data_IF_444854014366
#
_entry.id   IF_444854014366
#
_cell.length_a   1.000
_cell.length_b   1.000
_cell.length_c   1.000
_cell.angle_alpha   90.00
_cell.angle_beta   90.00
_cell.angle_gamma   90.00
#
_symmetry.space_group_name_H-M   'P 1'
#
loop_
_entity.id
_entity.type
_entity.pdbx_description
1 polymer ?
#
# COMPACT_ATOMS: atom_id res chain seq x y z
N UNK A 1 75.80 -39.72 -15.25
CA UNK A 1 74.35 -39.78 -15.47
C UNK A 1 74.13 -40.51 -15.06
N UNK A 2 73.10 -40.73 -14.30
CA UNK A 2 72.03 -41.98 -13.49
C UNK A 2 70.50 -41.58 -13.93
N UNK A 3 70.13 -42.43 -14.12
CA UNK A 3 68.80 -42.47 -14.54
C UNK A 3 67.28 -42.33 -13.42
N UNK A 4 66.66 -41.84 -13.23
CA UNK A 4 65.83 -41.88 -11.60
C UNK A 4 64.41 -42.38 -12.91
N UNK A 5 64.19 -43.79 -12.29
CA UNK A 5 63.34 -44.64 -12.26
C UNK A 5 62.19 -44.08 -11.41
N UNK A 6 61.16 -43.33 -11.74
CA UNK A 6 59.93 -43.01 -11.20
C UNK A 6 58.88 -44.75 -11.05
N UNK A 7 58.50 -45.04 -10.00
CA UNK A 7 57.67 -45.97 -9.86
C UNK A 7 56.61 -45.29 -9.82
N UNK A 8 55.60 -45.80 -10.73
CA UNK A 8 54.03 -45.31 -9.97
C UNK A 8 53.07 -46.44 -9.52
N UNK A 9 52.96 -46.01 -8.28
CA UNK A 9 52.11 -46.99 -7.52
C UNK A 9 50.72 -46.70 -7.60
N UNK A 10 49.54 -47.36 -8.08
CA UNK A 10 48.08 -47.55 -8.53
C UNK A 10 47.40 -46.89 -7.23
N UNK A 11 46.78 -45.88 -7.00
CA UNK A 11 45.38 -45.42 -6.28
C UNK A 11 44.43 -46.56 -6.17
N UNK A 12 44.01 -47.05 -5.21
CA UNK A 12 42.37 -47.88 -5.51
C UNK A 12 41.58 -46.79 -5.60
N UNK A 13 40.64 -47.35 -6.66
CA UNK A 13 39.28 -46.42 -6.93
C UNK A 13 37.70 -46.76 -5.75
N UNK A 14 37.97 -45.73 -4.53
CA UNK A 14 36.73 -46.41 -3.86
C UNK A 14 35.89 -45.63 -4.36
N UNK A 15 35.03 -46.74 -4.51
CA UNK A 15 33.51 -47.11 -5.23
C UNK A 15 32.50 -46.19 -4.16
N UNK A 16 32.17 -44.99 -4.22
CA UNK A 16 31.28 -43.81 -3.25
C UNK A 16 29.34 -45.07 -3.80
N UNK A 17 29.12 -45.43 -2.57
CA UNK A 17 27.46 -45.99 -3.37
C UNK A 17 27.16 -45.12 -2.55
N UNK A 18 26.27 -43.99 -3.22
CA UNK A 18 25.57 -43.28 -2.99
C UNK A 18 23.95 -44.15 -2.67
N UNK A 19 23.67 -44.40 -1.21
CA UNK A 19 22.52 -44.85 -0.55
C UNK A 19 21.58 -43.79 -1.31
N UNK A 20 20.46 -44.07 -2.03
CA UNK A 20 19.64 -43.06 -2.36
C UNK A 20 18.06 -43.60 -1.16
N UNK A 21 18.41 -42.63 -0.11
CA UNK A 21 17.36 -42.28 0.98
C UNK A 21 16.01 -42.17 -0.12
N UNK A 22 15.27 -42.82 0.16
CA UNK A 22 13.34 -42.65 -0.65
C UNK A 22 13.54 -41.06 0.31
N UNK A 23 12.95 -40.11 -0.28
CA UNK A 23 12.34 -38.70 0.27
C UNK A 23 11.16 -39.69 0.45
N UNK A 24 10.91 -39.83 1.71
CA UNK A 24 9.10 -40.16 1.66
C UNK A 24 8.47 -38.86 1.12
N UNK A 25 8.01 -38.49 -0.02
CA UNK A 25 6.74 -37.36 -0.13
C UNK A 25 6.09 -37.10 0.82
N UNK A 26 5.96 -36.10 1.42
CA UNK A 26 5.03 -35.92 2.37
C UNK A 26 4.00 -35.75 1.63
N UNK A 27 2.68 -36.33 1.79
CA UNK A 27 1.69 -36.42 1.03
C UNK A 27 0.99 -34.66 1.83
N UNK A 28 0.87 -33.92 0.84
CA UNK A 28 0.40 -32.36 1.39
C UNK A 28 -1.31 -32.90 2.11
N UNK A 29 -1.14 -32.22 2.85
CA UNK A 29 -3.07 -32.50 3.67
C UNK A 29 -3.64 -31.88 2.63
N UNK A 30 -5.24 -32.82 2.49
CA UNK A 30 -5.93 -32.89 1.60
C UNK A 30 -6.42 -31.00 1.78
N UNK A 31 -6.91 -30.31 0.25
CA UNK A 31 -6.70 -29.00 0.06
C UNK A 31 -8.41 -29.06 1.03
N UNK A 32 -8.50 -28.07 1.80
CA UNK A 32 -10.21 -27.86 2.31
C UNK A 32 -10.83 -27.36 0.93
N UNK A 33 -11.69 -27.99 0.43
CA UNK A 33 -12.60 -27.16 -0.82
C UNK A 33 -13.18 -26.24 0.12
N UNK A 34 -13.69 -24.75 -0.65
CA UNK A 34 -14.44 -24.10 -0.18
C UNK A 34 -16.06 -24.47 -0.65
N UNK A 35 -16.79 -24.83 -0.07
CA UNK A 35 -18.63 -24.87 -0.40
C UNK A 35 -19.03 -23.74 -1.24
N UNK A 36 -19.47 -24.41 -2.11
CA UNK A 36 -20.22 -23.63 -2.91
C UNK A 36 -21.55 -22.66 -2.95
N UNK A 37 -21.71 -23.31 -1.68
CA UNK A 37 -23.26 -22.68 -1.27
C UNK A 37 -22.86 -21.87 -0.06
N UNK A 38 -21.79 -21.58 0.46
CA UNK A 38 -22.27 -20.69 2.00
C UNK A 38 -22.46 -18.77 1.73
N UNK A 39 -22.92 -18.56 2.71
CA UNK A 39 -23.00 -17.13 2.86
C UNK A 39 -21.97 -16.61 3.36
N UNK A 40 -21.24 -15.60 2.42
CA UNK A 40 -20.13 -14.79 2.76
C UNK A 40 -20.11 -13.73 3.90
N UNK A 41 -19.17 -13.73 5.26
CA UNK A 41 -19.37 -13.08 6.63
C UNK A 41 -17.77 -12.54 6.61
N UNK A 42 -17.63 -11.74 8.14
CA UNK A 42 -16.70 -11.76 8.25
C UNK A 42 -17.00 -11.56 9.80
N UNK A 43 -16.11 -10.93 10.84
CA UNK A 43 -16.18 -10.91 12.00
C UNK A 43 -15.45 -9.52 12.50
N UNK A 44 -15.81 -8.86 13.15
CA UNK A 44 -15.33 -7.55 13.84
C UNK A 44 -14.67 -7.81 15.16
N UNK A 45 -14.60 -9.01 15.69
CA UNK A 45 -13.74 -9.20 17.03
C UNK A 45 -13.20 -10.19 16.60
N UNK A 46 -12.02 -11.00 17.99
CA UNK A 46 -11.62 -12.08 17.95
C UNK A 46 -12.54 -13.15 18.07
N UNK A 47 -12.71 -13.96 17.13
CA UNK A 47 -13.64 -15.24 17.21
C UNK A 47 -12.83 -16.40 17.02
N UNK A 48 -13.37 -17.62 18.48
CA UNK A 48 -12.47 -18.57 18.78
C UNK A 48 -13.28 -19.98 17.76
N UNK A 49 -12.95 -21.09 17.04
CA UNK A 49 -13.21 -21.91 16.29
C UNK A 49 -12.89 -23.08 17.11
N UNK A 50 -14.28 -24.12 17.32
CA UNK A 50 -14.60 -25.20 17.86
C UNK A 50 -14.90 -26.03 17.13
N UNK A 51 -14.25 -27.65 17.34
CA UNK A 51 -14.79 -28.97 17.05
C UNK A 51 -15.88 -29.19 16.08
N UNK A 52 -17.20 -28.72 17.55
CA UNK A 52 -18.46 -29.14 17.78
C UNK A 52 -19.57 -27.52 18.66
N UNK A 53 -20.42 -27.37 18.23
CA UNK A 53 -21.38 -26.58 18.66
C UNK A 53 -21.33 -26.15 19.98
N UNK A 54 -19.87 -26.13 20.73
CA UNK A 54 -19.87 -26.72 22.26
C UNK A 54 -18.72 -25.84 22.82
N UNK A 55 -18.64 -24.69 23.30
CA UNK A 55 -17.33 -24.21 24.16
C UNK A 55 -16.60 -24.58 24.69
N UNK A 56 -17.05 -26.30 25.29
CA UNK A 56 -15.72 -27.50 26.24
C UNK A 56 -15.46 -28.35 25.23
N UNK A 57 -15.79 -28.28 23.99
CA UNK A 57 -14.81 -28.92 22.80
C UNK A 57 -13.43 -28.08 22.56
N UNK A 58 -12.85 -29.22 21.77
CA UNK A 58 -11.52 -28.59 21.27
C UNK A 58 -11.69 -27.74 20.50
N UNK A 59 -10.31 -26.05 20.55
CA UNK A 59 -10.68 -25.65 20.31
C UNK A 59 -9.46 -25.77 18.72
N UNK A 60 -10.16 -25.21 17.54
CA UNK A 60 -9.38 -25.70 16.13
C UNK A 60 -9.09 -24.53 15.65
N UNK A 61 -8.94 -23.46 16.13
CA UNK A 61 -8.40 -22.22 15.63
C UNK A 61 -9.52 -20.60 16.18
N UNK A 62 -8.48 -19.95 15.31
CA UNK A 62 -8.81 -18.23 15.71
C UNK A 62 -9.25 -17.65 14.34
N UNK A 63 -10.32 -16.79 14.93
CA UNK A 63 -10.45 -15.60 13.46
C UNK A 63 -10.27 -14.34 14.49
N UNK A 64 -9.70 -13.26 13.34
CA UNK A 64 -9.25 -12.16 13.85
C UNK A 64 -10.17 -10.93 12.98
N UNK A 65 -10.44 -9.88 13.45
CA UNK A 65 -11.31 -8.76 12.96
C UNK A 65 -10.78 -8.92 11.36
N UNK A 66 -12.01 -8.53 10.50
CA UNK A 66 -11.66 -8.61 9.26
C UNK A 66 -11.66 -9.54 8.05
N UNK A 67 -11.33 -10.88 8.51
CA UNK A 67 -11.04 -11.89 8.00
C UNK A 67 -12.63 -12.51 6.70
N UNK A 68 -11.75 -13.17 5.87
CA UNK A 68 -13.10 -13.60 5.18
C UNK A 68 -13.77 -15.19 5.80
N UNK A 69 -14.85 -15.06 6.03
CA UNK A 69 -15.91 -16.10 6.55
C UNK A 69 -16.99 -16.39 5.53
N UNK A 70 -17.26 -18.43 5.56
CA UNK A 70 -17.95 -18.57 4.85
C UNK A 70 -18.93 -19.42 5.69
N UNK A 71 -20.20 -19.06 5.53
CA UNK A 71 -21.37 -19.34 6.76
C UNK A 71 -21.93 -20.80 5.74
N UNK A 72 -21.70 -21.97 6.15
CA UNK A 72 -21.97 -23.11 5.88
C UNK A 72 -23.49 -23.48 6.55
N UNK A 73 -23.45 -23.29 8.01
CA UNK A 73 -25.13 -23.87 8.55
C UNK A 73 -24.61 -23.29 10.05
N UNK A 74 -26.13 -22.65 10.27
CA UNK A 74 -26.70 -22.09 11.55
C UNK A 74 -27.37 -23.38 12.19
N UNK A 75 -26.89 -23.24 14.08
CA UNK A 75 -27.50 -23.72 14.70
C UNK A 75 -27.52 -23.27 16.17
N UNK A 76 -28.54 -22.93 16.36
CA UNK A 76 -29.02 -21.53 17.44
C UNK A 76 -28.17 -20.83 17.41
N UNK A 77 -27.08 -20.70 18.38
CA UNK A 77 -26.09 -19.29 18.39
C UNK A 77 -25.13 -19.58 17.82
N UNK A 78 -25.11 -20.52 17.47
CA UNK A 78 -23.54 -21.67 16.45
C UNK A 78 -23.41 -21.30 14.96
N UNK A 79 -22.35 -20.97 14.29
CA UNK A 79 -22.28 -20.75 13.08
C UNK A 79 -21.11 -21.98 12.57
N UNK A 80 -21.51 -22.75 11.95
CA UNK A 80 -20.49 -23.36 11.04
C UNK A 80 -19.64 -22.58 9.94
N UNK A 81 -18.20 -22.50 10.20
CA UNK A 81 -17.96 -21.59 8.95
C UNK A 81 -16.41 -22.36 8.54
N UNK A 82 -16.73 -22.04 6.82
CA UNK A 82 -14.70 -21.82 6.57
C UNK A 82 -14.45 -20.30 6.79
N UNK A 83 -12.98 -19.93 7.48
CA UNK A 83 -12.73 -18.77 7.77
C UNK A 83 -11.02 -18.88 6.71
N UNK A 84 -10.50 -17.98 7.34
CA UNK A 84 -9.33 -17.21 6.11
C UNK A 84 -9.47 -17.63 5.23
N UNK A 85 -10.11 -17.82 4.04
CA UNK A 85 -10.66 -18.27 3.12
C UNK A 85 -9.99 -17.14 2.30
N UNK A 86 -9.47 -15.80 2.38
CA UNK A 86 -8.63 -15.00 1.44
C UNK A 86 -7.64 -15.72 0.84
N UNK A 87 -7.66 -15.31 -0.83
CA UNK A 87 -5.98 -16.16 -1.22
C UNK A 87 -5.09 -15.01 -0.49
N UNK A 88 -3.82 -16.09 -0.06
CA UNK A 88 -2.89 -14.90 0.47
C UNK A 88 -2.72 -13.43 -0.78
N UNK A 89 -2.61 -12.60 -0.07
CA UNK A 89 -2.04 -10.65 -0.90
C UNK A 89 -0.97 -11.67 -1.41
N UNK A 90 -0.66 -11.71 -2.79
CA UNK A 90 0.79 -12.04 -3.65
C UNK A 90 1.54 -10.92 -3.68
N UNK A 91 2.66 -11.05 -2.68
CA UNK A 91 3.73 -10.22 -3.05
C UNK A 91 4.05 -9.81 -4.60
N UNK A 92 4.15 -8.90 -4.96
CA UNK A 92 4.92 -8.61 -6.72
C UNK A 92 5.53 -10.26 -6.86
N UNK A 93 5.12 -10.49 -8.32
CA UNK A 93 5.49 -12.29 -8.43
C UNK A 93 7.36 -12.05 -9.19
N UNK A 94 7.98 -10.88 -8.67
CA UNK A 94 9.35 -10.60 -8.75
C UNK A 94 10.17 -10.53 -7.60
N UNK A 95 9.39 -10.72 -6.59
CA UNK A 95 10.24 -10.74 -5.00
C UNK A 95 10.83 -12.49 -4.99
N UNK A 96 12.41 -12.25 -4.77
CA UNK A 96 12.65 -14.25 -4.64
C UNK A 96 11.96 -14.18 -3.24
N UNK A 97 11.10 -15.18 -2.91
CA UNK A 97 10.44 -15.71 -1.90
C UNK A 97 11.45 -16.26 -1.32
N UNK A 98 12.76 -16.07 -0.61
CA UNK A 98 13.37 -16.70 0.21
C UNK A 98 12.84 -18.23 0.80
N UNK A 99 11.57 -17.36 1.60
CA UNK A 99 10.51 -18.47 2.59
C UNK A 99 9.27 -18.90 1.46
N UNK A 100 8.54 -19.84 1.21
CA UNK A 100 7.15 -20.01 0.80
C UNK A 100 6.33 -19.66 1.03
N UNK A 101 5.89 -18.64 0.99
CA UNK A 101 4.44 -17.65 1.98
C UNK A 101 3.68 -19.18 2.11
N UNK A 102 3.38 -19.33 3.78
CA UNK A 102 2.79 -20.37 3.64
C UNK A 102 1.51 -20.29 3.43
N UNK A 103 1.02 -21.16 2.60
CA UNK A 103 -0.62 -20.91 1.47
C UNK A 103 -1.24 -21.06 3.16
N UNK A 104 -2.13 -19.69 3.61
CA UNK A 104 -3.13 -19.71 4.71
C UNK A 104 -4.06 -20.81 4.12
N UNK A 105 -3.79 -22.17 5.15
CA UNK A 105 -5.27 -22.83 4.17
C UNK A 105 -6.46 -22.27 5.15
N UNK A 106 -7.77 -22.19 4.58
CA UNK A 106 -8.89 -22.05 5.28
C UNK A 106 -9.40 -23.15 6.69
N UNK A 107 -9.15 -22.75 7.53
CA UNK A 107 -9.75 -23.87 8.42
C UNK A 107 -11.25 -23.72 8.91
N UNK A 108 -11.64 -24.95 9.24
CA UNK A 108 -13.06 -24.66 9.52
C UNK A 108 -13.75 -25.44 11.02
N UNK A 109 -14.68 -24.82 11.58
CA UNK A 109 -15.38 -24.75 12.74
C UNK A 109 -16.80 -24.76 12.42
N UNK A 110 -16.59 -24.53 14.14
CA UNK A 110 -18.37 -23.79 15.00
C UNK A 110 -17.62 -22.91 16.11
N UNK A 111 -18.23 -21.64 15.53
CA UNK A 111 -18.17 -20.29 15.89
C UNK A 111 -19.54 -19.94 16.97
N UNK A 112 -19.33 -18.80 17.64
CA UNK A 112 -20.61 -18.47 18.28
C UNK A 112 -20.81 -17.35 17.21
N UNK A 113 -22.54 -17.06 16.70
CA UNK A 113 -22.83 -15.89 16.02
C UNK A 113 -23.13 -14.55 17.12
N UNK A 114 -21.70 -14.19 17.15
CA UNK A 114 -21.72 -12.73 18.17
C UNK A 114 -20.34 -12.27 17.36
N UNK A 115 -20.96 -10.78 16.71
CA UNK A 115 -20.46 -9.92 16.03
C UNK A 115 -19.50 -10.28 14.71
N UNK A 116 -20.09 -11.25 14.01
CA UNK A 116 -20.13 -12.18 13.08
C UNK A 116 -21.42 -11.21 12.17
N UNK A 117 -20.85 -10.15 11.08
CA UNK A 117 -21.26 -9.84 9.83
C UNK A 117 -21.23 -10.32 8.57
N UNK A 118 -22.90 -10.85 8.23
CA UNK A 118 -22.59 -11.58 6.98
C UNK A 118 -23.42 -10.42 5.47
N UNK A 119 -23.43 -10.53 3.99
CA UNK A 119 -24.49 -9.69 3.44
C UNK A 119 -26.15 -9.85 3.52
N UNK A 120 -26.56 -9.84 4.66
CA UNK A 120 -27.80 -9.92 5.22
C UNK A 120 -27.65 -9.21 6.32
N UNK A 121 -26.81 -8.74 6.80
CA UNK A 121 -26.48 -7.79 8.50
C UNK A 121 -27.05 -6.54 8.14
N UNK A 122 -28.21 -6.39 8.62
CA UNK A 122 -28.72 -4.93 8.34
C UNK A 122 -27.90 -3.56 9.16
N UNK A 123 -27.33 -3.11 7.54
CA UNK A 123 -26.19 -1.97 8.25
C UNK A 123 -24.86 -2.33 8.29
N UNK A 124 -24.56 -3.72 8.07
CA UNK A 124 -23.51 -4.37 7.28
C UNK A 124 -22.11 -3.55 7.22
N UNK A 125 -22.50 -2.60 6.01
CA UNK A 125 -21.34 -1.83 5.49
C UNK A 125 -20.61 -0.44 6.55
N UNK A 126 -22.13 0.04 7.08
CA UNK A 126 -21.66 0.64 8.11
C UNK A 126 -20.86 0.54 9.10
N UNK A 127 -21.15 -0.76 10.34
CA UNK A 127 -20.80 -1.61 11.00
C UNK A 127 -19.35 -1.89 10.59
N UNK A 128 -19.17 -2.74 9.74
CA UNK A 128 -17.55 -2.90 9.04
C UNK A 128 -16.90 -1.96 9.01
N UNK A 129 -17.64 -0.50 8.72
CA UNK A 129 -16.49 0.77 8.28
C UNK A 129 -16.63 1.51 9.69
N UNK A 130 -17.31 1.28 10.41
CA UNK A 130 -17.35 2.17 11.79
C UNK A 130 -15.86 1.52 12.81
N UNK A 131 -15.81 -0.29 12.39
CA UNK A 131 -14.77 -0.77 13.28
C UNK A 131 -13.20 -0.37 12.18
N UNK A 132 -13.87 -0.38 10.78
CA UNK A 132 -12.47 0.15 9.96
C UNK A 132 -11.93 0.87 10.55
N UNK A 133 -12.61 1.98 10.86
CA UNK A 133 -12.26 3.84 11.67
C UNK A 133 -11.77 3.47 12.79
N UNK A 134 -12.26 2.50 13.46
CA UNK A 134 -12.11 2.39 14.83
C UNK A 134 -10.49 1.97 14.92
N UNK A 135 -10.29 0.77 13.96
CA UNK A 135 -8.91 -0.23 13.86
C UNK A 135 -7.96 1.08 12.86
N UNK A 136 -8.12 1.73 12.39
CA UNK A 136 -7.26 2.65 12.15
C UNK A 136 -6.85 4.05 12.63
N UNK A 137 -7.88 4.32 13.52
CA UNK A 137 -7.29 5.33 15.03
C UNK A 137 -6.28 4.69 16.05
N UNK A 138 -6.45 3.54 15.82
CA UNK A 138 -5.81 2.42 16.75
C UNK A 138 -4.06 2.41 16.21
N UNK A 139 -4.52 2.23 14.87
CA UNK A 139 -3.32 1.99 14.54
C UNK A 139 -2.80 3.29 14.37
N UNK A 140 -3.32 4.43 14.64
CA UNK A 140 -2.23 6.10 14.25
C UNK A 140 -1.68 6.41 15.96
N UNK A 141 -2.26 5.60 16.95
CA UNK A 141 -1.66 5.82 18.42
C UNK A 141 -0.25 5.76 18.77
N UNK A 142 0.05 6.26 19.62
CA UNK A 142 1.95 6.10 19.53
C UNK A 142 2.14 4.55 19.93
N UNK A 143 1.74 3.56 20.24
CA UNK A 143 1.51 2.59 20.92
C UNK A 143 0.64 1.67 20.36
N UNK A 144 0.56 1.62 18.72
CA UNK A 144 -1.23 0.43 18.09
C UNK A 144 -0.90 -0.32 18.90
N UNK A 145 -2.10 -1.46 18.90
CA UNK A 145 -2.40 -2.83 19.33
C UNK A 145 -1.94 -3.17 17.95
N UNK A 146 -1.20 -4.80 18.14
CA UNK A 146 -0.65 -4.71 17.06
C UNK A 146 -1.69 -5.43 16.14
N UNK A 147 -1.42 -5.39 14.62
CA UNK A 147 -2.11 -5.59 13.68
C UNK A 147 -3.00 -4.64 13.37
N UNK A 148 -3.66 -3.32 13.67
CA UNK A 148 -4.64 -2.27 14.08
C UNK A 148 -4.47 -1.81 12.57
N UNK A 149 -3.45 -1.75 11.82
CA UNK A 149 -3.96 -0.82 10.30
C UNK A 149 -4.16 -2.55 9.57
N UNK A 150 -3.38 -3.48 9.53
CA UNK A 150 -4.06 -4.78 8.57
C UNK A 150 -5.52 -5.17 9.11
N UNK A 151 -5.81 -5.36 10.13
CA UNK A 151 -7.46 -5.28 10.27
C UNK A 151 -8.44 -4.04 10.30
N UNK A 152 -7.95 -2.77 10.25
CA UNK A 152 -8.76 -1.83 8.99
C UNK A 152 -8.85 -2.05 7.90
N UNK A 153 -7.55 -2.31 7.38
CA UNK A 153 -7.70 -2.55 6.14
C UNK A 153 -8.50 -3.74 5.50
N UNK A 154 -8.60 -4.94 6.21
CA UNK A 154 -9.16 -5.92 5.97
C UNK A 154 -10.97 -5.75 6.11
N UNK A 155 -11.30 -5.09 7.24
CA UNK A 155 -12.76 -4.33 7.55
C UNK A 155 -13.13 -3.66 6.51
N UNK A 156 -12.34 -2.71 5.79
CA UNK A 156 -12.91 -2.05 4.82
C UNK A 156 -12.89 -2.74 3.13
N UNK A 157 -11.81 -3.45 3.19
CA UNK A 157 -12.19 -4.55 1.79
C UNK A 157 -13.33 -5.39 2.65
N UNK A 158 -13.91 -5.91 3.40
CA UNK A 158 -15.28 -6.53 3.41
C UNK A 158 -16.31 -5.54 3.41
N UNK A 159 -16.40 -4.18 3.44
CA UNK A 159 -17.04 -3.20 3.36
C UNK A 159 -17.36 -2.85 1.30
N UNK A 160 -16.49 -3.39 0.42
CA UNK A 160 -16.34 -3.36 -0.98
C UNK A 160 -16.54 -4.56 -0.83
N UNK A 161 -16.13 -5.98 -0.83
CA UNK A 161 -16.95 -7.04 -1.03
C UNK A 161 -17.94 -7.39 -0.55
N UNK A 162 -18.69 -7.10 0.13
CA UNK A 162 -20.01 -7.78 1.01
C UNK A 162 -21.19 -6.69 0.43
N UNK A 163 -20.75 -5.13 0.13
CA UNK A 163 -21.56 -4.31 0.05
C UNK A 163 -21.23 -3.29 -0.88
N UNK A 164 -21.26 -3.74 -2.61
CA UNK A 164 -20.30 -3.07 -2.99
C UNK A 164 -21.71 -2.14 -3.45
N UNK A 165 -22.38 -1.74 -3.27
CA UNK A 165 -23.63 -0.91 -4.13
C UNK A 165 -23.97 0.45 -3.22
N UNK A 166 -22.99 -0.38 -1.51
CA UNK A 166 -23.07 1.13 -0.82
C UNK A 166 -22.21 1.96 -1.10
N UNK A 167 -23.14 3.31 -0.67
CA UNK A 167 -22.45 4.65 -1.06
C UNK A 167 -21.18 4.98 0.15
N UNK A 168 -21.02 4.36 0.61
CA UNK A 168 -19.49 4.65 1.60
C UNK A 168 -18.34 2.98 0.98
N UNK A 169 -18.86 2.61 0.15
CA UNK A 169 -17.85 2.00 -0.63
C UNK A 169 -16.71 2.14 -1.42
N UNK A 170 -16.70 3.56 -2.46
CA UNK A 170 -15.46 4.26 -2.93
C UNK A 170 -14.60 4.62 -1.73
N UNK A 171 -14.90 5.51 -0.65
CA UNK A 171 -14.39 5.81 0.47
C UNK A 171 -13.48 4.73 1.25
N UNK A 172 -14.19 3.65 1.28
CA UNK A 172 -13.75 1.99 1.90
C UNK A 172 -12.94 1.57 1.06
N UNK A 173 -12.77 1.91 0.05
CA UNK A 173 -11.67 0.84 -1.04
C UNK A 173 -10.87 2.06 -0.72
N UNK A 174 -10.73 3.61 -0.96
CA UNK A 174 -9.60 4.03 -1.04
C UNK A 174 -8.82 3.72 0.39
N UNK A 175 -9.79 4.09 1.53
CA UNK A 175 -8.79 3.78 2.96
C UNK A 175 -8.19 2.73 3.10
N UNK A 176 -8.47 1.13 2.40
CA UNK A 176 -8.09 0.14 2.37
C UNK A 176 -7.09 0.26 1.31
N UNK A 177 -6.97 0.54 -0.02
CA UNK A 177 -5.91 1.09 -0.74
C UNK A 177 -4.93 1.99 0.20
N UNK A 178 -4.96 3.30 0.74
CA UNK A 178 -4.05 3.99 1.34
C UNK A 178 -3.47 3.29 2.47
N UNK A 179 -4.24 2.78 3.18
CA UNK A 179 -3.50 2.03 4.34
C UNK A 179 -1.75 0.94 3.74
N UNK A 180 -2.45 -0.09 2.81
CA UNK A 180 -1.53 -0.83 2.04
C UNK A 180 -0.04 0.06 1.81
N UNK A 181 -0.98 1.10 1.03
CA UNK A 181 0.28 2.18 0.41
C UNK A 181 1.18 2.63 1.35
N UNK A 182 0.43 3.20 2.79
CA UNK A 182 1.59 3.86 3.82
C UNK A 182 2.35 2.64 4.20
N UNK A 183 1.76 1.40 4.35
CA UNK A 183 2.85 0.28 4.90
C UNK A 183 3.40 -0.22 3.64
N UNK A 184 3.39 -0.23 2.45
CA UNK A 184 4.86 -0.39 1.92
C UNK A 184 5.64 0.26 1.64
N UNK A 185 5.45 2.09 1.55
CA UNK A 185 5.84 2.93 1.64
C UNK A 185 6.76 3.17 3.06
N UNK A 186 6.35 2.28 4.29
CA UNK A 186 6.84 2.74 5.31
C UNK A 186 7.83 1.01 4.80
N UNK A 187 7.80 -0.15 4.58
CA UNK A 187 8.88 -1.03 3.93
C UNK A 187 9.81 -0.37 3.60
N UNK A 188 9.24 0.05 2.06
CA UNK A 188 10.38 0.81 0.94
C UNK A 188 11.38 1.84 1.57
N UNK A 189 10.83 2.55 2.68
CA UNK A 189 11.71 3.61 3.20
C UNK A 189 13.21 3.01 4.25
N UNK A 190 12.38 1.61 4.16
CA UNK A 190 14.12 0.77 4.89
C UNK A 190 14.81 0.49 4.42
N UNK A 191 14.85 -0.01 3.03
CA UNK A 191 15.75 -0.70 2.23
C UNK A 191 16.73 0.92 1.14
N UNK A 192 17.76 -0.28 0.91
CA UNK A 192 19.02 0.87 0.60
C UNK A 192 18.78 1.73 -0.95
N UNK A 193 18.08 1.05 -1.72
CA UNK A 193 16.99 1.49 -2.91
C UNK A 193 16.25 2.84 -2.24
N UNK A 194 15.79 3.35 -1.05
CA UNK A 194 15.36 4.62 -0.58
C UNK A 194 15.43 5.90 -1.28
N UNK A 195 17.14 6.01 -0.87
CA UNK A 195 17.51 6.88 -1.55
C UNK A 195 18.14 6.95 -2.93
N UNK A 196 17.72 6.25 -3.70
CA UNK A 196 18.06 6.50 -5.58
C UNK A 196 17.47 7.52 -6.49
N UNK A 197 18.11 8.63 -6.37
CA UNK A 197 17.53 9.67 -7.33
C UNK A 197 16.54 9.34 -8.45
N UNK A 198 16.18 8.76 -8.96
CA UNK A 198 15.53 7.83 -10.41
C UNK A 198 15.09 6.80 -9.50
N UNK A 199 13.36 7.45 -9.87
CA UNK A 199 12.09 6.52 -9.12
C UNK A 199 12.15 5.29 -9.21
N UNK A 200 12.35 4.67 -10.86
CA UNK A 200 12.50 2.95 -11.19
C UNK A 200 13.61 2.54 -10.62
N UNK A 201 14.51 2.95 -9.88
CA UNK A 201 15.79 1.97 -9.31
C UNK A 201 14.79 2.28 -7.74
N UNK A 202 14.25 2.35 -7.31
CA UNK A 202 13.31 2.68 -5.86
C UNK A 202 12.62 1.38 -5.76
N UNK A 203 12.21 1.38 -4.63
CA UNK A 203 11.30 0.21 -4.72
C UNK A 203 9.81 0.96 -4.85
N UNK A 204 8.89 0.32 -5.75
CA UNK A 204 7.43 1.01 -6.09
C UNK A 204 6.67 0.34 -5.03
N UNK A 205 5.71 1.32 -4.71
CA UNK A 205 4.06 0.50 -4.17
C UNK A 205 3.39 0.22 -5.35
N UNK A 206 2.31 -0.52 -4.77
CA UNK A 206 1.33 -1.18 -5.26
C UNK A 206 0.21 -0.47 -6.21
N UNK A 207 0.42 0.14 -7.70
CA UNK A 207 -0.41 0.67 -7.82
C UNK A 207 -2.00 0.26 -8.22
N UNK A 208 -2.46 -1.42 -8.73
CA UNK A 208 -3.37 -1.27 -8.90
C UNK A 208 -4.32 -1.23 -7.81
N UNK A 209 -4.91 -1.02 -6.60
CA UNK A 209 -5.66 -0.94 -5.70
C UNK A 209 -6.01 0.96 -5.79
N UNK A 210 -5.29 1.46 -6.49
CA UNK A 210 -5.46 3.28 -6.87
C UNK A 210 -6.27 3.52 -8.24
N UNK A 211 -5.28 2.55 -8.72
CA UNK A 211 -6.08 2.05 -10.48
C UNK A 211 -7.22 1.91 -10.49
N UNK A 212 -7.77 0.56 -9.82
CA UNK A 212 -9.18 0.44 -9.86
C UNK A 212 -10.06 1.58 -9.15
N UNK A 213 -9.67 2.21 -7.92
CA UNK A 213 -10.35 3.43 -7.68
C UNK A 213 -10.52 4.08 -8.74
N UNK A 214 -9.87 5.01 -9.39
CA UNK A 214 -9.56 5.57 -10.43
C UNK A 214 -10.64 5.25 -11.69
N UNK A 215 -10.78 4.07 -11.61
CA UNK A 215 -11.15 3.31 -12.54
C UNK A 215 -12.95 3.11 -12.34
N UNK A 216 -12.85 2.94 -10.99
CA UNK A 216 -14.37 2.26 -10.92
C UNK A 216 -15.55 3.56 -10.07
N UNK A 217 -14.28 4.63 -9.68
CA UNK A 217 -15.49 5.76 -8.84
C UNK A 217 -14.76 7.22 -9.12
N UNK A 218 -15.01 6.96 -10.70
CA UNK A 218 -14.40 8.40 -11.45
C UNK A 218 -15.02 9.37 -10.50
N UNK A 219 -14.69 10.83 -10.90
CA UNK A 219 -15.40 12.01 -10.47
C UNK A 219 -15.69 12.18 -8.94
N UNK A 220 -14.87 11.18 -8.30
CA UNK A 220 -15.00 11.18 -6.53
C UNK A 220 -13.64 12.04 -5.86
N UNK A 221 -14.11 12.42 -4.85
CA UNK A 221 -12.58 12.94 -4.11
C UNK A 221 -11.94 11.63 -4.09
N UNK A 222 -12.34 10.26 -3.64
CA UNK A 222 -11.52 9.48 -3.64
C UNK A 222 -10.65 8.85 -4.74
N UNK A 223 -11.28 9.19 -6.26
CA UNK A 223 -10.22 9.29 -7.13
C UNK A 223 -9.33 9.89 -7.12
N UNK A 224 -9.67 11.13 -6.68
CA UNK A 224 -8.81 12.37 -6.75
C UNK A 224 -7.52 11.86 -5.33
N UNK A 225 -8.12 11.27 -4.51
CA UNK A 225 -7.04 11.22 -3.43
C UNK A 225 -6.16 9.74 -4.43
N UNK A 226 -6.86 8.73 -4.75
CA UNK A 226 -5.80 7.69 -5.26
C UNK A 226 -4.50 8.48 -6.00
N UNK A 227 -5.73 8.94 -7.56
CA UNK A 227 -4.49 9.94 -8.20
C UNK A 227 -3.57 10.74 -7.94
N UNK A 228 -3.60 10.87 -6.34
CA UNK A 228 -2.47 11.92 -5.47
C UNK A 228 -1.63 11.03 -5.13
N UNK A 229 -1.67 9.84 -4.78
CA UNK A 229 -1.05 8.88 -4.45
C UNK A 229 -0.36 8.10 -5.42
N UNK A 230 -0.52 8.11 -6.51
CA UNK A 230 0.09 7.59 -7.51
C UNK A 230 1.12 8.55 -7.86
N UNK A 231 1.34 9.61 -7.40
CA UNK A 231 2.43 10.46 -7.92
C UNK A 231 3.52 10.21 -7.19
N UNK A 232 3.68 9.63 -6.09
CA UNK A 232 4.45 9.42 -5.07
C UNK A 232 5.44 8.26 -5.84
N UNK A 233 5.06 7.06 -6.58
CA UNK A 233 5.75 6.62 -7.32
C UNK A 233 6.88 7.13 -8.52
N UNK A 234 6.66 8.28 -8.49
CA UNK A 234 7.07 9.09 -9.92
C UNK A 234 8.15 10.27 -9.48
N UNK A 235 7.98 10.60 -8.38
CA UNK A 235 8.63 11.73 -7.79
C UNK A 235 10.45 11.14 -7.34
N UNK A 236 11.22 11.94 -7.91
CA UNK A 236 12.46 11.61 -7.28
C UNK A 236 12.85 11.75 -5.92
N UNK A 237 13.74 10.71 -5.89
CA UNK A 237 14.50 10.49 -4.02
C UNK A 237 14.96 11.64 -3.72
N UNK A 238 16.48 11.88 -4.37
CA UNK A 238 17.48 12.70 -4.04
C UNK A 238 17.50 13.94 -5.22
N UNK A 239 17.54 15.15 -5.19
CA UNK A 239 17.85 16.40 -6.23
C UNK A 239 19.31 16.71 -6.49
N UNK A 240 20.29 16.12 -5.45
CA UNK A 240 21.17 16.63 -5.38
C UNK A 240 22.56 16.18 -7.10
N UNK A 241 22.38 17.77 -7.50
CA UNK A 241 22.91 17.56 -8.97
C UNK A 241 22.30 17.12 -10.18
N UNK A 242 20.30 17.40 -9.73
CA UNK A 242 19.37 17.41 -10.64
C UNK A 242 18.43 18.28 -10.35
N UNK A 243 18.69 19.43 -11.30
CA UNK A 243 17.93 20.14 -11.63
C UNK A 243 16.77 20.07 -12.32
N UNK A 244 16.54 18.99 -13.31
CA UNK A 244 15.76 17.88 -13.98
C UNK A 244 14.34 17.21 -13.01
N UNK A 245 15.11 17.15 -11.62
CA UNK A 245 13.83 16.10 -10.66
C UNK A 245 12.91 17.23 -11.03
N UNK A 246 13.48 18.30 -9.72
CA UNK A 246 12.25 19.34 -8.98
C UNK A 246 11.01 19.81 -10.67
N UNK A 247 11.91 20.23 -11.44
CA UNK A 247 11.21 20.40 -13.14
C UNK A 247 9.75 19.50 -13.29
N UNK A 248 10.43 17.87 -13.43
CA UNK A 248 9.78 16.73 -13.65
C UNK A 248 8.85 16.90 -12.63
N UNK A 249 8.77 16.52 -10.99
CA UNK A 249 8.13 16.79 -9.81
C UNK A 249 7.03 18.03 -10.15
N UNK A 250 7.35 19.06 -10.47
CA UNK A 250 6.40 20.24 -10.79
C UNK A 250 5.21 19.97 -11.73
N UNK A 251 5.35 19.37 -12.41
CA UNK A 251 4.84 19.14 -14.00
C UNK A 251 4.13 18.08 -13.42
N UNK A 252 4.20 17.24 -12.78
CA UNK A 252 3.52 16.10 -12.50
C UNK A 252 2.24 16.73 -11.69
N UNK A 253 2.46 17.45 -10.66
CA UNK A 253 1.95 18.38 -9.71
C UNK A 253 0.87 19.35 -10.64
N UNK A 254 1.07 20.15 -11.45
CA UNK A 254 0.38 20.82 -12.53
C UNK A 254 -0.74 19.66 -12.84
N UNK A 255 -0.30 18.89 -13.42
CA UNK A 255 -0.83 17.83 -14.21
C UNK A 255 -1.98 17.52 -13.55
N UNK A 256 -1.51 17.26 -11.87
CA UNK A 256 -2.58 16.51 -10.81
C UNK A 256 -3.63 17.86 -10.91
N UNK A 257 -3.60 19.02 -10.73
CA UNK A 257 -3.96 20.41 -10.60
C UNK A 257 -5.51 20.69 -11.67
N UNK A 258 -4.79 20.27 -12.82
CA UNK A 258 -5.20 20.26 -14.20
C UNK A 258 -6.85 19.29 -14.48
N UNK A 259 -6.16 17.97 -13.98
CA UNK A 259 -7.10 16.68 -14.27
C UNK A 259 -7.93 16.70 -13.15
N UNK A 260 -7.77 17.04 -11.99
CA UNK A 260 -8.76 17.07 -10.82
C UNK A 260 -9.09 18.84 -10.49
N UNK A 261 -9.09 19.43 -11.05
CA UNK A 261 -9.75 20.62 -10.46
C UNK A 261 -10.19 21.00 -8.79
N UNK A 262 -11.30 20.08 -8.75
CA UNK A 262 -12.32 20.12 -7.96
C UNK A 262 -12.01 19.17 -6.98
N UNK A 263 -10.48 18.78 -6.93
CA UNK A 263 -10.22 17.83 -5.77
C UNK A 263 -9.45 18.79 -4.00
N UNK A 264 -9.55 18.56 -3.36
CA UNK A 264 -9.32 19.62 -1.85
C UNK A 264 -7.23 19.10 -1.98
N UNK A 265 -7.04 18.55 -2.55
CA UNK A 265 -5.55 18.46 -3.18
C UNK A 265 -4.80 19.71 -4.20
N UNK A 266 -5.73 20.30 -4.97
CA UNK A 266 -5.59 20.86 -6.52
C UNK A 266 -4.61 22.00 -5.85
N UNK A 267 -5.39 22.76 -4.81
CA UNK A 267 -4.12 24.01 -4.32
C UNK A 267 -2.95 23.50 -3.79
N UNK A 268 -2.68 22.74 -2.53
CA UNK A 268 -1.74 21.75 -2.51
C UNK A 268 -0.70 21.47 -3.62
N UNK A 269 -1.59 20.81 -4.69
CA UNK A 269 -0.56 20.36 -5.83
C UNK A 269 0.27 21.62 -6.30
N UNK A 270 -0.70 22.38 -7.05
CA UNK A 270 -0.18 23.94 -7.72
C UNK A 270 0.78 24.27 -6.72
N UNK A 271 0.55 24.74 -5.18
CA UNK A 271 1.67 25.25 -4.59
C UNK A 271 3.10 24.36 -4.48
N UNK A 272 2.75 22.87 -4.63
CA UNK A 272 4.10 22.38 -4.39
C UNK A 272 5.21 22.30 -6.11
N UNK A 273 4.13 22.41 -6.95
CA UNK A 273 4.71 22.59 -8.24
C UNK A 273 5.55 23.95 -8.21
N UNK A 274 5.01 24.71 -7.95
CA UNK A 274 5.27 26.50 -7.75
C UNK A 274 6.74 26.20 -6.85
N UNK A 275 6.88 25.50 -5.73
CA UNK A 275 7.88 25.18 -5.03
C UNK A 275 9.07 24.57 -5.39
N UNK A 276 8.89 23.63 -6.26
CA UNK A 276 9.60 22.99 -6.90
C UNK A 276 10.16 23.28 -7.91
N UNK A 277 9.28 24.36 -8.71
CA UNK A 277 9.98 25.02 -10.11
C UNK A 277 11.05 26.49 -9.48
N UNK A 278 10.53 26.80 -8.30
CA UNK A 278 11.50 28.07 -7.47
C UNK A 278 12.83 26.67 -7.15
N UNK A 279 12.35 26.54 -6.69
CA UNK A 279 14.11 25.01 -6.24
C UNK A 279 14.28 24.24 -7.45
N UNK A 280 14.35 24.71 -9.05
CA UNK A 280 14.89 24.02 -9.89
C UNK A 280 16.17 25.54 -10.41
N UNK A 281 14.92 26.56 -10.53
CA UNK A 281 15.48 27.81 -10.78
C UNK A 281 16.49 28.18 -9.82
N UNK A 282 16.33 28.09 -8.72
CA UNK A 282 17.55 28.30 -7.89
C UNK A 282 19.34 27.60 -7.96
N UNK A 283 18.45 26.18 -7.81
CA UNK A 283 19.64 25.42 -8.64
C UNK A 283 20.60 25.31 -9.73
N UNK A 284 19.33 25.90 -10.88
CA UNK A 284 20.48 26.12 -12.27
C UNK A 284 20.99 27.67 -12.29
N UNK A 285 20.43 28.77 -11.66
CA UNK A 285 21.17 29.36 -11.11
C UNK A 285 22.66 29.22 -10.25
N UNK A 286 22.82 28.56 -9.30
CA UNK A 286 24.01 27.81 -8.73
C UNK A 286 25.08 27.01 -9.76
N UNK A 287 24.65 26.11 -11.04
CA UNK A 287 25.32 25.73 -12.35
C UNK A 287 26.05 27.13 -13.18
N UNK A 288 25.30 28.02 -13.06
CA UNK A 288 25.66 28.94 -13.86
C UNK A 288 24.89 29.01 -15.08
N UNK A 289 23.52 28.47 -14.98
CA UNK A 289 23.01 28.72 -16.38
C UNK A 289 21.72 29.42 -16.06
N UNK A 290 21.68 30.51 -15.84
CA UNK A 290 21.20 32.07 -15.67
C UNK A 290 19.71 31.73 -16.59
N UNK A 291 19.52 31.28 -17.88
CA UNK A 291 18.58 31.49 -18.87
C UNK A 291 17.47 30.51 -18.11
N UNK A 292 18.01 29.15 -17.86
CA UNK A 292 17.07 28.34 -17.30
C UNK A 292 16.67 29.17 -15.81
N UNK A 293 17.59 29.06 -15.41
CA UNK A 293 16.88 30.04 -13.67
C UNK A 293 15.85 30.92 -13.97
N UNK A 294 15.99 31.70 -14.75
CA UNK A 294 14.95 32.96 -15.43
C UNK A 294 13.45 32.72 -15.98
N UNK A 295 14.00 31.37 -17.04
CA UNK A 295 12.56 30.80 -17.12
C UNK A 295 12.10 29.91 -15.91
N UNK A 296 12.40 29.37 -15.46
CA UNK A 296 11.59 28.63 -14.19
C UNK A 296 10.75 29.41 -12.96
N UNK A 297 11.69 30.62 -12.62
CA UNK A 297 11.36 31.67 -12.29
C UNK A 297 10.18 32.45 -12.44
N UNK A 298 10.17 32.55 -14.03
CA UNK A 298 9.08 33.01 -14.55
C UNK A 298 7.64 32.27 -14.66
N UNK A 299 7.66 30.43 -14.85
CA UNK A 299 7.11 29.81 -14.71
C UNK A 299 6.26 29.58 -12.84
N UNK A 300 7.50 29.84 -11.99
CA UNK A 300 7.16 29.72 -10.82
C UNK A 300 5.78 30.77 -10.57
N UNK A 301 6.14 32.00 -10.98
CA UNK A 301 5.33 33.08 -10.72
C UNK A 301 3.87 33.15 -11.32
N UNK A 302 4.13 32.36 -12.54
CA UNK A 302 2.81 31.88 -13.35
C UNK A 302 1.58 31.29 -12.49
N UNK A 303 2.33 30.07 -11.87
CA UNK A 303 1.79 28.89 -11.25
C UNK A 303 0.63 29.59 -10.07
N UNK A 304 2.03 30.32 -9.42
CA UNK A 304 1.65 31.41 -7.74
C UNK A 304 0.43 32.02 -8.39
N UNK A 305 0.54 32.59 -9.50
CA UNK A 305 -0.49 33.52 -9.56
C UNK A 305 -2.46 33.08 -10.21
N UNK A 306 -1.72 31.93 -10.97
CA UNK A 306 -3.11 30.69 -11.31
C UNK A 306 -3.77 30.13 -9.71
N UNK A 307 -2.86 29.73 -9.14
CA UNK A 307 -3.05 29.16 -7.53
C UNK A 307 -4.12 30.37 -6.96
N UNK A 308 -3.38 32.11 -6.59
CA UNK A 308 -4.28 32.61 -5.99
C UNK A 308 -5.15 33.49 -7.05
N UNK A 309 -5.45 32.92 -8.08
CA UNK A 309 -6.67 33.26 -8.78
C UNK A 309 -7.85 31.95 -8.93
N UNK A 310 -7.58 31.27 -8.53
CA UNK A 310 -8.31 30.08 -8.67
C UNK A 310 -9.10 29.70 -7.35
N UNK A 311 -7.84 29.36 -6.59
CA UNK A 311 -8.43 29.14 -5.05
C UNK A 311 -8.12 30.29 -3.84
N UNK A 312 -8.27 31.42 -3.96
CA UNK A 312 -8.21 32.52 -3.25
C UNK A 312 -8.24 32.34 -1.72
N UNK A 313 -8.99 31.34 -1.29
CA UNK A 313 -9.45 30.89 -0.15
C UNK A 313 -8.60 29.97 0.49
N UNK A 314 -7.67 29.18 0.02
CA UNK A 314 -7.05 28.44 0.24
C UNK A 314 -5.49 28.72 1.36
N UNK A 315 -4.92 28.25 2.34
CA UNK A 315 -3.94 28.62 2.52
C UNK A 315 -3.02 28.47 1.53
N UNK A 316 -2.90 27.66 0.48
CA UNK A 316 -1.97 27.43 0.28
C UNK A 316 -1.63 28.60 -1.10
N UNK A 317 -2.51 29.48 -0.87
CA UNK A 317 -2.65 30.83 -1.63
C UNK A 317 -2.16 31.75 -0.90
N UNK A 318 -1.92 32.15 0.30
CA UNK A 318 -0.78 32.81 1.23
C UNK A 318 0.13 32.43 1.14
N UNK A 319 0.63 31.27 1.07
CA UNK A 319 2.03 30.15 1.11
C UNK A 319 2.34 30.50 -0.31
N UNK A 320 2.17 30.85 -1.94
CA UNK A 320 2.30 31.09 -2.76
C UNK A 320 2.66 32.64 -2.53
N UNK A 321 1.96 33.32 -1.54
CA UNK A 321 2.26 34.86 -2.01
C UNK A 321 4.01 34.60 -1.42
N UNK A 322 3.61 34.51 -0.37
CA UNK A 322 5.26 34.20 -0.02
C UNK A 322 5.96 34.21 -0.51
N UNK A 323 5.99 32.68 -1.44
CA UNK A 323 6.95 32.60 -2.53
C UNK A 323 7.60 33.48 -3.12
N UNK A 324 6.38 33.65 -4.34
CA UNK A 324 5.79 34.67 -5.46
C UNK A 324 7.15 36.04 -4.68
N UNK A 325 7.07 36.31 -3.22
CA UNK A 325 7.61 37.76 -2.69
C UNK A 325 9.30 37.10 -2.60
N UNK A 326 9.80 35.43 -2.06
CA UNK A 326 11.11 35.17 -2.38
C UNK A 326 11.60 35.48 -3.74
N UNK A 327 10.88 35.27 -4.57
CA UNK A 327 10.92 34.91 -6.02
C UNK A 327 12.03 36.75 -6.33
N UNK A 328 11.20 37.18 -5.91
CA UNK A 328 11.11 39.19 -6.37
C UNK A 328 12.23 39.43 -5.56
N UNK A 329 12.42 38.79 -4.55
CA UNK A 329 13.68 39.62 -3.93
C UNK A 329 14.60 38.51 -3.77
N UNK A 330 15.06 37.80 -4.65
CA UNK A 330 15.96 36.64 -4.79
C UNK A 330 16.38 36.28 -3.81
N UNK A 331 15.52 35.95 -2.91
CA UNK A 331 15.53 35.12 -1.63
C UNK A 331 15.77 33.71 -2.14
N UNK A 332 16.84 32.67 -2.09
CA UNK A 332 16.47 30.98 -2.24
C UNK A 332 15.70 30.49 -1.43
N UNK A 333 14.70 29.48 -1.99
CA UNK A 333 14.11 28.24 -1.71
C UNK A 333 14.80 27.11 -1.39
N UNK A 334 15.27 26.88 -2.78
CA UNK A 334 16.42 25.37 -2.09
C UNK A 334 16.85 25.23 -1.08
N UNK A 335 16.90 24.06 -0.59
CA UNK A 335 17.44 23.62 0.92
C UNK A 335 17.07 24.20 2.04
N UNK A 336 15.59 25.32 1.66
CA UNK A 336 14.86 25.68 3.13
C UNK A 336 14.49 23.92 3.72
N UNK A 337 14.41 23.91 4.90
CA UNK A 337 13.33 22.82 5.13
C UNK A 337 12.02 23.43 5.18
N UNK A 338 11.48 24.16 4.85
CA UNK A 338 10.14 24.67 4.30
C UNK A 338 9.48 24.01 3.00
N UNK A 339 8.82 23.05 3.01
CA UNK A 339 7.58 22.92 1.75
C UNK A 339 6.09 23.28 1.91
#
# INVERSE_FOLDING_TARGET
MRSLRTVLAPLPLALLLLASVPVLAQKRPPRIEMPKNGTMATIIRVGNLYAQADESSDRTGEVTPGRELVIVERSGKWLRVFANVDAPESRAADQPTLENPEEVQPISGWMLDKGVIDIHTPHGDQILFGEGVSAENAAAEPHPPPRAAQDARLLYRRVVEMFPESPITPEAMWRAADIRWQLEKADAATLPSAHEKESYLREQMDEDEMKKIEKYFPHTKWADFAAWDLIENQLCGDWQGSEKCPEKEANLYMKYADEHPDSPRAPQALYLAAWRMASAGDMWAADGNDDRAKEDRGRTMGITDHLQQKYPQSEYSARAADLAYKIQQGIPVYGSDRE
#
